data_IF_599020379158
#
_entry.id   IF_599020379158
#
_cell.length_a   1.000
_cell.length_b   1.000
_cell.length_c   1.000
_cell.angle_alpha   90.00
_cell.angle_beta   90.00
_cell.angle_gamma   90.00
#
_symmetry.space_group_name_H-M   'P 1'
#
loop_
_entity.id
_entity.type
_entity.pdbx_description
1 polymer ?
#
# COMPACT_ATOMS: atom_id res chain seq x y z
N UNK A 1 -13.89 -38.01 10.77
CA UNK A 1 -14.14 -37.80 9.56
C UNK A 1 -12.87 -37.51 9.14
N UNK A 2 -12.47 -38.52 7.85
CA UNK A 2 -11.14 -38.03 7.33
C UNK A 2 -11.42 -36.71 6.32
N UNK A 3 -10.73 -35.66 7.45
CA UNK A 3 -10.54 -34.54 6.17
C UNK A 3 -9.90 -34.48 5.43
N UNK A 4 -9.72 -34.50 4.41
CA UNK A 4 -9.01 -34.53 2.82
C UNK A 4 -7.14 -34.33 3.16
N UNK A 5 -6.67 -33.98 2.34
CA UNK A 5 -5.16 -34.55 1.88
C UNK A 5 -4.60 -32.63 2.65
N UNK A 6 -4.01 -32.69 3.79
CA UNK A 6 -3.77 -31.60 4.72
C UNK A 6 -2.59 -31.03 4.29
N UNK A 7 -2.17 -29.98 4.07
CA UNK A 7 -1.14 -29.46 3.75
C UNK A 7 -0.58 -28.02 3.57
N UNK A 8 0.21 -27.25 4.07
CA UNK A 8 0.98 -26.11 3.73
C UNK A 8 1.38 -25.37 2.77
N UNK A 9 0.55 -23.61 2.65
CA UNK A 9 1.09 -23.37 1.37
C UNK A 9 2.00 -21.94 2.09
N UNK A 10 3.31 -21.68 1.34
CA UNK A 10 4.19 -20.96 1.51
C UNK A 10 4.18 -20.22 0.25
N UNK A 11 4.08 -18.72 0.12
CA UNK A 11 3.63 -17.53 -0.91
C UNK A 11 5.03 -16.98 -0.59
N UNK A 12 5.56 -16.53 -1.38
CA UNK A 12 6.59 -15.65 -1.68
C UNK A 12 6.03 -14.70 -2.36
N UNK A 13 6.47 -13.13 -2.18
CA UNK A 13 6.39 -12.34 -3.29
C UNK A 13 7.44 -11.27 -3.38
N UNK A 14 8.24 -11.23 -4.24
CA UNK A 14 9.73 -10.78 -4.49
C UNK A 14 9.53 -9.29 -4.56
N UNK A 15 8.42 -8.58 -5.20
CA UNK A 15 8.25 -7.08 -5.09
C UNK A 15 6.71 -6.81 -5.50
N UNK A 16 6.51 -5.77 -4.47
CA UNK A 16 4.94 -4.57 -4.70
C UNK A 16 5.56 -3.10 -4.88
N UNK A 17 4.61 -2.61 -6.02
CA UNK A 17 4.76 -1.36 -6.19
C UNK A 17 3.59 -0.61 -6.22
N UNK A 18 3.01 0.54 -5.27
CA UNK A 18 1.99 0.98 -5.17
C UNK A 18 2.18 2.53 -5.84
N UNK A 19 1.24 3.43 -5.88
CA UNK A 19 1.21 4.76 -6.59
C UNK A 19 0.76 5.29 -5.77
N UNK A 20 0.64 6.18 -4.78
CA UNK A 20 -0.64 7.31 -4.72
C UNK A 20 -0.39 8.86 -5.16
N UNK A 21 -1.50 9.40 -5.07
CA UNK A 21 -1.57 10.73 -5.77
C UNK A 21 -2.40 11.35 -4.42
N UNK A 22 -1.49 12.46 -4.43
CA UNK A 22 -2.21 13.82 -3.12
C UNK A 22 -1.91 15.33 -3.72
N UNK A 23 -3.41 15.54 -3.00
CA UNK A 23 -3.72 16.83 -3.29
C UNK A 23 -3.41 18.07 -1.92
N UNK A 24 -2.56 19.01 -2.31
CA UNK A 24 -2.28 19.82 -1.09
C UNK A 24 -3.41 21.03 -1.41
N UNK A 25 -4.37 21.23 -0.52
CA UNK A 25 -4.98 23.02 -0.74
C UNK A 25 -3.80 23.61 0.15
N UNK A 26 -3.25 24.61 -0.42
CA UNK A 26 -2.25 25.52 -0.02
C UNK A 26 -3.26 26.94 1.06
N UNK A 27 -3.92 26.94 0.55
CA UNK A 27 -5.35 28.16 0.98
C UNK A 27 -5.47 27.98 2.98
N UNK A 28 -5.89 26.26 2.93
CA UNK A 28 -6.39 25.80 4.33
C UNK A 28 -5.01 24.98 4.76
N UNK A 29 -3.94 24.51 4.57
CA UNK A 29 -3.22 23.73 4.45
C UNK A 29 -3.83 21.91 4.82
N UNK A 30 -4.72 21.58 3.92
CA UNK A 30 -5.24 20.55 3.94
C UNK A 30 -5.05 19.30 2.57
N UNK A 31 -4.47 18.35 2.92
CA UNK A 31 -3.54 17.48 2.55
C UNK A 31 -5.02 16.50 2.44
N UNK A 32 -4.92 15.28 1.45
CA UNK A 32 -6.32 14.55 0.67
C UNK A 32 -4.96 13.43 -0.16
N UNK A 33 -5.56 12.14 -0.13
CA UNK A 33 -5.42 11.11 -1.24
C UNK A 33 -6.23 10.95 -2.08
N UNK A 34 -5.76 11.54 -3.20
CA UNK A 34 -6.57 11.98 -4.59
C UNK A 34 -6.89 10.14 -5.26
N UNK A 35 -5.54 9.38 -5.20
CA UNK A 35 -5.90 7.93 -5.35
C UNK A 35 -4.96 7.27 -4.79
N UNK A 36 -5.01 5.78 -4.76
CA UNK A 36 -4.26 4.75 -4.15
C UNK A 36 -4.51 3.27 -5.13
N UNK A 37 -3.21 3.09 -5.78
CA UNK A 37 -3.54 1.46 -6.12
C UNK A 37 -2.06 0.77 -6.22
N UNK A 38 -2.56 -0.40 -6.24
CA UNK A 38 -0.92 -1.10 -6.31
C UNK A 38 -1.09 -1.22 -8.15
N UNK A 39 0.38 -0.77 -8.27
CA UNK A 39 0.82 -0.69 -9.40
C UNK A 39 1.58 -1.86 -10.25
N UNK A 40 2.09 -2.58 -9.50
CA UNK A 40 3.19 -3.60 -9.98
C UNK A 40 3.00 -4.96 -8.94
N UNK A 41 2.51 -5.87 -8.76
CA UNK A 41 2.96 -7.11 -7.91
C UNK A 41 4.29 -7.91 -8.89
N UNK A 42 5.24 -8.36 -8.50
CA UNK A 42 5.76 -9.15 -9.34
C UNK A 42 5.74 -10.36 -9.22
N UNK A 43 7.02 -11.28 -9.43
CA UNK A 43 6.51 -13.29 -8.92
C UNK A 43 6.39 -13.13 -8.16
N UNK A 44 5.15 -14.56 -7.72
CA UNK A 44 4.57 -15.05 -7.05
C UNK A 44 5.12 -16.10 -7.10
N UNK A 45 5.90 -16.70 -6.14
CA UNK A 45 6.18 -18.20 -5.83
C UNK A 45 5.46 -18.88 -4.86
N UNK A 46 4.76 -19.10 -5.19
CA UNK A 46 4.12 -20.21 -4.17
C UNK A 46 4.61 -21.90 -4.28
N UNK A 47 4.72 -22.57 -2.64
CA UNK A 47 4.93 -23.70 -2.80
C UNK A 47 4.34 -24.59 -1.49
N UNK A 48 3.83 -25.67 -1.99
CA UNK A 48 2.91 -26.40 -1.45
C UNK A 48 4.14 -28.10 -0.61
N UNK A 49 3.58 -27.69 0.64
CA UNK A 49 4.45 -28.87 1.40
C UNK A 49 3.53 -29.67 2.08
N UNK A 50 4.39 -30.78 1.82
CA UNK A 50 2.60 -31.50 2.73
C UNK A 50 1.82 -32.71 1.47
N UNK A 51 1.24 -33.79 2.00
CA UNK A 51 1.30 -34.91 1.32
C UNK A 51 0.74 -35.10 -0.77
N UNK A 52 1.64 -35.88 -1.30
CA UNK A 52 2.54 -35.93 -2.72
C UNK A 52 0.46 -36.01 -3.67
N UNK A 53 -0.89 -36.53 -3.45
CA UNK A 53 -1.62 -36.91 -3.88
C UNK A 53 -1.92 -36.38 -5.22
N UNK A 54 -1.82 -35.70 -5.73
CA UNK A 54 -2.34 -34.84 -6.55
C UNK A 54 -1.58 -34.03 -8.02
N UNK A 55 -0.70 -34.43 -8.04
CA UNK A 55 0.89 -33.90 -8.95
C UNK A 55 -0.46 -33.39 -10.57
N UNK A 56 -1.04 -34.26 -10.95
CA UNK A 56 -2.18 -33.39 -11.98
C UNK A 56 -3.39 -32.55 -11.78
N UNK A 57 -3.97 -32.43 -10.38
CA UNK A 57 -4.85 -31.41 -9.82
C UNK A 57 -3.91 -30.13 -9.04
N UNK A 58 -2.63 -30.28 -9.03
CA UNK A 58 -1.43 -28.85 -8.98
C UNK A 58 -1.61 -28.19 -9.48
N UNK A 59 -1.49 -28.26 -11.04
CA UNK A 59 -1.98 -27.68 -12.02
C UNK A 59 -2.75 -26.97 -11.91
N UNK A 60 -3.52 -27.37 -11.67
CA UNK A 60 -5.08 -26.43 -12.36
C UNK A 60 -5.60 -25.52 -11.08
N UNK A 61 -5.04 -26.24 -9.87
CA UNK A 61 -5.02 -25.45 -8.53
C UNK A 61 -3.79 -24.32 -8.58
N UNK A 62 -2.85 -24.62 -8.81
CA UNK A 62 -1.72 -23.81 -8.27
C UNK A 62 -2.08 -22.34 -9.53
N UNK A 63 -3.05 -22.86 -10.56
CA UNK A 63 -3.50 -21.27 -11.46
C UNK A 63 -4.61 -20.25 -10.35
N UNK A 64 -5.59 -21.17 -10.12
CA UNK A 64 -6.65 -20.51 -9.29
C UNK A 64 -6.40 -19.84 -8.43
N UNK A 65 -5.28 -20.76 -7.53
CA UNK A 65 -4.76 -20.19 -6.06
C UNK A 65 -4.12 -18.93 -6.57
N UNK A 66 -3.04 -19.08 -7.04
CA UNK A 66 -2.33 -17.98 -7.66
C UNK A 66 -3.42 -16.99 -7.76
N UNK A 67 -4.13 -17.07 -8.98
CA UNK A 67 -4.98 -15.98 -9.01
C UNK A 67 -6.09 -15.38 -7.74
N UNK A 68 -6.45 -16.23 -7.14
CA UNK A 68 -7.21 -16.00 -6.01
C UNK A 68 -6.54 -15.14 -4.92
N UNK A 69 -4.68 -15.41 -4.33
CA UNK A 69 -4.19 -15.17 -3.49
C UNK A 69 -3.54 -13.75 -4.36
N UNK A 70 -3.11 -13.41 -5.01
CA UNK A 70 -2.96 -12.54 -6.17
C UNK A 70 -3.87 -11.56 -5.76
N UNK A 71 -5.43 -11.48 -5.83
CA UNK A 71 -6.28 -10.42 -5.76
C UNK A 71 -6.69 -10.08 -4.38
N UNK A 72 -6.59 -11.48 -3.67
CA UNK A 72 -6.96 -10.99 -1.97
C UNK A 72 -5.59 -10.73 -1.48
N UNK A 73 -4.36 -10.75 -1.72
CA UNK A 73 -3.24 -9.78 -1.42
C UNK A 73 -3.17 -8.56 -2.16
N UNK A 74 -3.26 -8.53 -3.08
CA UNK A 74 -3.63 -6.86 -3.58
C UNK A 74 -5.03 -6.14 -2.98
N UNK A 75 -5.82 -6.98 -2.47
CA UNK A 75 -6.72 -6.30 -1.76
C UNK A 75 -6.77 -5.65 -0.44
N UNK A 76 -6.23 -7.00 0.34
CA UNK A 76 -6.01 -6.51 1.60
C UNK A 76 -4.72 -6.15 1.79
N UNK A 77 -3.64 -5.73 1.25
CA UNK A 77 -2.38 -5.44 1.35
C UNK A 77 -2.83 -3.96 0.65
N UNK A 78 -3.91 -3.68 -0.40
CA UNK A 78 -3.70 -1.75 -0.32
C UNK A 78 -4.70 -1.86 0.28
N UNK A 79 -5.89 -1.95 0.54
CA UNK A 79 -6.71 -1.90 1.61
C UNK A 79 -5.97 -1.12 3.35
N UNK A 80 -5.34 -2.41 3.42
CA UNK A 80 -4.79 -2.20 4.71
C UNK A 80 -3.64 -1.08 4.75
N UNK A 81 -2.77 -0.46 3.63
CA UNK A 81 -1.44 0.83 2.83
C UNK A 81 -2.73 1.52 2.97
N UNK A 82 -3.59 1.62 2.36
CA UNK A 82 -4.61 2.53 2.29
C UNK A 82 -5.03 3.55 3.60
N UNK A 83 -5.95 2.28 4.43
CA UNK A 83 -6.43 3.10 5.56
C UNK A 83 -5.06 3.34 6.44
N UNK A 84 -4.22 2.94 6.32
CA UNK A 84 -2.51 3.30 7.09
C UNK A 84 -2.38 4.82 6.95
N UNK A 85 -2.07 5.19 4.91
CA UNK A 85 -1.44 6.19 5.15
C UNK A 85 -3.11 8.03 4.98
N UNK A 86 -3.82 6.94 5.16
CA UNK A 86 -5.35 7.92 5.31
C UNK A 86 -5.66 8.15 7.07
N UNK A 87 -5.20 6.99 7.52
CA UNK A 87 -5.50 7.60 9.16
C UNK A 87 -3.68 8.67 9.61
N UNK A 88 -2.61 8.85 8.66
CA UNK A 88 -1.87 9.65 8.87
C UNK A 88 -1.77 10.62 8.41
N UNK A 89 -3.04 10.74 6.95
CA UNK A 89 -2.66 12.06 6.70
C UNK A 89 -4.01 13.14 7.97
N UNK A 90 -5.18 12.07 8.54
CA UNK A 90 -5.63 12.68 8.80
C UNK A 90 -5.26 12.96 10.38
N UNK A 91 -4.18 12.54 10.88
CA UNK A 91 -3.64 13.01 11.79
C UNK A 91 -2.66 14.22 11.38
N UNK A 92 -1.88 14.37 9.97
CA UNK A 92 -1.58 15.89 9.61
C UNK A 92 -2.32 16.80 9.68
N UNK A 93 -3.42 16.35 8.95
CA UNK A 93 -4.45 17.11 8.80
C UNK A 93 -4.72 17.96 10.44
N UNK A 94 -4.98 17.08 11.25
CA UNK A 94 -5.47 17.43 12.42
C UNK A 94 -4.67 18.47 13.53
N UNK A 95 -2.77 18.21 13.10
CA UNK A 95 -2.16 18.82 13.18
C UNK A 95 -2.24 19.98 12.58
N UNK A 96 -2.25 20.52 11.57
CA UNK A 96 -2.21 21.66 10.50
C UNK A 96 -3.40 22.29 10.93
N UNK A 97 -4.72 21.56 10.87
CA UNK A 97 -5.82 22.83 11.00
C UNK A 97 -6.11 23.04 12.53
N UNK A 98 -5.14 22.93 13.32
CA UNK A 98 -4.72 23.60 14.29
C UNK A 98 -3.98 24.87 14.96
N UNK A 99 -3.18 25.58 13.68
CA UNK A 99 -2.28 25.57 13.26
C UNK A 99 -2.46 26.84 12.04
N UNK A 100 -3.28 28.08 12.69
CA UNK A 100 -2.75 29.33 11.56
C UNK A 100 -1.50 29.43 11.27
N UNK A 101 -1.31 29.42 10.15
CA UNK A 101 0.48 29.48 9.73
C UNK A 101 1.10 30.71 10.48
N UNK A 102 1.70 30.90 11.49
CA UNK A 102 2.17 31.83 12.57
C UNK A 102 3.04 33.19 11.11
N UNK A 103 2.89 34.17 11.13
CA UNK A 103 4.09 34.94 10.24
C UNK A 103 5.11 34.84 10.67
N UNK A 104 5.74 34.24 11.54
CA UNK A 104 6.98 33.78 11.73
C UNK A 104 7.11 32.19 10.60
N UNK A 105 6.08 31.52 11.15
CA UNK A 105 6.61 30.12 9.68
C UNK A 105 6.67 30.34 8.63
N UNK A 106 5.60 31.13 8.57
CA UNK A 106 5.62 32.05 7.00
C UNK A 106 6.56 32.79 6.35
N UNK A 107 7.16 33.06 7.21
CA UNK A 107 8.60 34.39 6.91
C UNK A 107 9.41 33.75 6.97
N UNK A 108 10.12 32.35 7.69
CA UNK A 108 10.66 31.29 7.28
C UNK A 108 10.68 30.49 6.53
N UNK A 109 9.62 29.46 5.73
CA UNK A 109 9.43 29.77 4.34
C UNK A 109 9.47 30.27 3.34
N UNK A 110 9.02 31.82 3.40
CA UNK A 110 9.76 32.03 2.03
C UNK A 110 11.23 32.78 2.17
N UNK A 111 11.98 32.67 3.32
CA UNK A 111 13.74 32.86 3.14
C UNK A 111 13.97 31.58 2.50
N UNK A 112 13.94 30.30 3.29
CA UNK A 112 14.04 29.38 3.02
C UNK A 112 13.71 29.32 0.98
N UNK A 113 12.48 29.62 0.40
CA UNK A 113 11.79 29.74 -0.98
C UNK A 113 13.21 30.56 -1.56
N UNK A 114 13.32 32.17 -1.45
CA UNK A 114 14.57 32.52 -1.37
C UNK A 114 15.99 32.15 -1.75
N UNK A 115 16.64 31.37 -0.88
CA UNK A 115 17.49 30.68 -1.23
C UNK A 115 17.85 29.60 -1.82
N UNK A 116 16.71 29.29 -2.22
CA UNK A 116 16.06 27.91 -3.23
C UNK A 116 15.90 28.48 -5.13
N UNK A 117 15.69 29.91 -4.87
CA UNK A 117 16.07 30.43 -6.20
C UNK A 117 16.99 31.33 -6.68
N UNK A 118 18.01 31.49 -5.42
CA UNK A 118 19.44 32.34 -6.06
C UNK A 118 20.25 31.39 -6.05
N UNK A 119 20.36 30.42 -5.40
CA UNK A 119 21.32 29.43 -5.67
C UNK A 119 20.87 28.56 -6.48
#
# INVERSE_FOLDING_TARGET
MDLGPTGFVDVDVATMTFTSEFIIDLTDFYIWMQDFRLTNMGNLNIRFRGNVLVDWLTNIFVNIITTVFRNTITNVVSNGIHDFIQATLDEMNGRLRGRAMTEQEAAVLIENLKKMLTN
#
